data_IF_635056575349
#
_entry.id   IF_635056575349
#
_cell.length_a   1.000
_cell.length_b   1.000
_cell.length_c   1.000
_cell.angle_alpha   90.00
_cell.angle_beta   90.00
_cell.angle_gamma   90.00
#
_symmetry.space_group_name_H-M   'P 1'
#
loop_
_entity.id
_entity.type
_entity.pdbx_description
1 polymer ?
#
# COMPACT_ATOMS: atom_id res chain seq x y z
N UNK A 1 32.02 26.65 0.72
CA UNK A 1 31.06 26.16 1.65
C UNK A 1 30.18 25.28 0.48
N UNK A 2 30.29 24.31 0.98
CA UNK A 2 29.85 22.98 0.03
C UNK A 2 27.98 22.77 0.59
N UNK A 3 27.88 22.90 -0.05
CA UNK A 3 26.28 22.63 0.91
C UNK A 3 25.34 22.13 1.10
N UNK A 4 25.67 22.02 2.67
CA UNK A 4 24.70 21.26 3.86
C UNK A 4 23.28 20.92 3.73
N UNK A 5 22.62 21.87 2.68
CA UNK A 5 21.10 21.80 3.02
C UNK A 5 20.71 20.55 2.25
N UNK A 6 21.71 20.34 1.09
CA UNK A 6 21.22 18.89 0.02
C UNK A 6 21.52 17.41 0.82
N UNK A 7 22.01 17.68 1.88
CA UNK A 7 22.01 15.90 2.69
C UNK A 7 20.41 15.87 3.29
N UNK A 8 20.15 16.98 3.65
CA UNK A 8 19.44 17.01 4.90
C UNK A 8 17.98 16.59 3.81
N UNK A 9 17.86 17.08 2.46
CA UNK A 9 16.38 17.10 1.59
C UNK A 9 16.64 15.55 1.42
N UNK A 10 17.30 15.12 0.58
CA UNK A 10 17.72 13.63 0.17
C UNK A 10 17.32 12.86 1.14
N UNK A 11 17.61 12.81 2.82
CA UNK A 11 17.68 11.68 3.78
C UNK A 11 15.94 11.90 3.81
N UNK A 12 15.11 13.31 4.06
CA UNK A 12 13.65 13.08 4.42
C UNK A 12 12.98 12.29 2.88
N UNK A 13 13.48 12.16 1.84
CA UNK A 13 12.66 11.85 0.59
C UNK A 13 12.81 10.52 0.46
N UNK A 14 13.96 9.84 1.08
CA UNK A 14 14.76 8.39 0.80
C UNK A 14 13.67 7.65 1.99
N UNK A 15 12.90 8.47 3.04
CA UNK A 15 12.07 7.44 3.77
C UNK A 15 10.43 7.60 3.49
N UNK A 16 10.15 9.01 2.44
CA UNK A 16 8.90 8.73 2.21
C UNK A 16 8.35 7.60 0.49
N UNK A 17 9.86 7.18 -0.11
CA UNK A 17 9.62 6.06 -0.74
C UNK A 17 10.35 4.65 -0.46
N UNK A 18 8.96 3.88 -0.80
CA UNK A 18 9.15 2.08 -0.86
C UNK A 18 9.01 0.99 -2.09
N UNK A 19 9.56 0.29 -2.13
CA UNK A 19 9.58 -0.27 -2.80
C UNK A 19 8.23 -1.99 -2.27
N UNK A 20 7.70 -2.25 -3.54
CA UNK A 20 6.93 -3.36 -3.66
C UNK A 20 7.97 -4.37 -3.64
N UNK A 21 7.83 -5.88 -2.84
CA UNK A 21 8.16 -6.31 -3.14
C UNK A 21 7.37 -8.17 -3.47
N UNK A 22 7.61 -8.66 -4.49
CA UNK A 22 6.87 -9.87 -4.65
C UNK A 22 6.85 -11.28 -3.80
N UNK A 23 6.06 -11.50 -3.37
CA UNK A 23 5.77 -12.73 -2.30
C UNK A 23 6.25 -14.03 -2.79
N UNK A 24 6.82 -14.66 -3.76
CA UNK A 24 6.46 -15.65 -4.23
C UNK A 24 7.06 -16.91 -4.12
N UNK A 25 8.09 -17.00 -2.82
CA UNK A 25 8.83 -17.79 -1.89
C UNK A 25 9.35 -17.08 -0.90
N UNK A 26 8.61 -17.93 0.44
CA UNK A 26 9.01 -17.28 1.43
C UNK A 26 10.68 -16.95 1.66
N UNK A 27 11.39 -18.05 1.89
CA UNK A 27 13.29 -17.94 1.62
C UNK A 27 13.28 -17.17 0.71
N UNK A 28 13.40 -16.64 -0.37
CA UNK A 28 13.64 -15.86 -1.25
C UNK A 28 13.20 -14.61 -1.04
N UNK A 29 11.99 -14.67 -0.83
CA UNK A 29 11.70 -13.27 -0.34
C UNK A 29 12.28 -12.64 1.02
N UNK A 30 12.66 -13.49 1.88
CA UNK A 30 13.47 -12.48 3.11
C UNK A 30 14.45 -12.02 2.86
N UNK A 31 15.50 -12.94 2.12
CA UNK A 31 16.48 -12.99 1.48
C UNK A 31 16.80 -11.45 0.55
N UNK A 32 15.69 -11.32 -0.13
CA UNK A 32 15.73 -9.90 -1.20
C UNK A 32 15.30 -9.21 -0.25
N UNK A 33 14.81 -9.31 0.98
CA UNK A 33 13.98 -7.76 2.04
C UNK A 33 15.29 -7.73 2.88
N UNK A 34 16.41 -8.39 3.13
CA UNK A 34 17.75 -8.01 3.73
C UNK A 34 18.62 -7.23 2.76
N UNK A 35 18.18 -7.94 1.89
CA UNK A 35 19.63 -7.08 0.41
C UNK A 35 19.09 -5.71 -0.06
N UNK A 36 17.75 -6.04 -0.10
CA UNK A 36 16.93 -4.28 -0.16
C UNK A 36 17.31 -3.79 1.07
N UNK A 37 17.25 -3.72 2.10
CA UNK A 37 17.71 -2.87 3.16
C UNK A 37 19.21 -2.55 3.23
N UNK A 38 20.23 -3.45 2.65
CA UNK A 38 22.09 -3.04 2.82
C UNK A 38 21.80 -2.30 1.35
N UNK A 39 21.06 -2.58 0.52
CA UNK A 39 21.11 -1.90 -0.37
C UNK A 39 21.24 0.33 -0.19
N UNK A 40 20.20 0.23 1.00
CA UNK A 40 20.06 1.34 1.77
C UNK A 40 18.20 1.78 1.31
N UNK A 41 17.33 1.19 1.17
CA UNK A 41 15.90 1.17 0.73
C UNK A 41 15.20 1.30 2.45
N UNK A 42 14.52 2.16 2.76
CA UNK A 42 13.56 2.49 3.65
C UNK A 42 12.93 1.79 4.61
N UNK A 43 11.91 1.75 3.32
CA UNK A 43 10.50 0.76 3.47
C UNK A 43 10.35 0.05 1.96
N UNK A 44 9.89 -1.09 2.46
CA UNK A 44 9.15 -2.39 1.71
C UNK A 44 7.52 -2.40 1.70
N UNK A 45 7.26 -3.05 1.08
CA UNK A 45 5.17 -3.16 0.91
C UNK A 45 5.23 -4.76 0.58
N UNK A 46 4.95 -5.25 0.90
CA UNK A 46 4.09 -6.68 0.62
C UNK A 46 2.35 -6.29 0.13
N UNK A 47 2.15 -7.04 -0.57
CA UNK A 47 0.87 -7.55 -1.18
C UNK A 47 0.91 -8.76 -0.46
N UNK A 48 -0.67 -9.34 -0.13
CA UNK A 48 -1.00 -10.40 0.40
C UNK A 48 -2.17 -11.06 -1.10
N UNK A 49 -2.06 -12.00 -1.36
CA UNK A 49 -2.36 -12.97 -2.49
C UNK A 49 -2.86 -14.49 -1.70
N UNK A 50 -4.04 -14.86 -2.45
CA UNK A 50 -4.48 -16.19 -1.73
C UNK A 50 -3.44 -16.65 -2.01
N UNK A 51 -3.16 -16.60 -3.53
CA UNK A 51 -1.72 -18.08 -3.98
C UNK A 51 -0.77 -17.53 -3.77
N UNK A 52 -0.09 -16.98 -2.70
CA UNK A 52 0.78 -16.85 -2.28
C UNK A 52 0.85 -17.03 -1.10
N UNK A 53 2.35 -17.06 -0.51
CA UNK A 53 2.19 -17.50 1.34
C UNK A 53 2.15 -15.91 1.95
N UNK A 54 1.99 -16.38 3.68
CA UNK A 54 1.30 -15.59 3.75
C UNK A 54 2.00 -14.20 4.45
N UNK A 55 1.84 -12.93 3.84
CA UNK A 55 2.87 -11.27 4.39
C UNK A 55 3.06 -11.56 5.28
N UNK A 56 2.54 -11.51 6.35
CA UNK A 56 2.87 -11.13 7.59
C UNK A 56 3.75 -12.25 8.03
N UNK A 57 3.35 -13.57 7.63
CA UNK A 57 4.56 -14.95 8.13
C UNK A 57 5.97 -14.33 7.28
N UNK A 58 5.80 -13.83 6.11
CA UNK A 58 6.86 -13.34 5.52
C UNK A 58 7.76 -12.13 6.17
N UNK A 59 6.70 -11.19 6.32
CA UNK A 59 7.41 -10.07 7.66
C UNK A 59 8.00 -10.52 8.65
N UNK A 60 7.23 -10.93 9.15
CA UNK A 60 7.91 -11.71 10.41
C UNK A 60 9.32 -12.30 10.53
N UNK A 61 9.69 -13.11 9.51
CA UNK A 61 10.43 -13.89 9.32
C UNK A 61 11.97 -12.81 8.82
N UNK A 62 11.50 -12.02 7.99
CA UNK A 62 12.11 -10.68 7.58
C UNK A 62 12.32 -9.75 8.51
N UNK A 63 11.84 -9.77 9.47
CA UNK A 63 12.07 -8.62 10.57
C UNK A 63 13.36 -9.72 11.78
N UNK A 64 13.49 -10.37 11.94
CA UNK A 64 14.39 -11.13 12.05
C UNK A 64 16.06 -11.37 11.26
N UNK A 65 16.34 -10.93 9.96
CA UNK A 65 17.15 -10.25 9.11
C UNK A 65 17.31 -8.99 8.78
N UNK A 66 16.72 -8.26 9.06
CA UNK A 66 16.53 -6.29 9.49
C UNK A 66 16.77 -5.74 10.34
N UNK A 67 17.20 -4.79 10.24
CA UNK A 67 17.58 -3.82 11.17
C UNK A 67 16.19 -2.89 11.68
N UNK A 68 16.05 -1.76 10.05
CA UNK A 68 16.05 -0.56 10.18
C UNK A 68 15.05 -0.59 9.53
N UNK A 69 14.71 -1.34 7.93
CA UNK A 69 13.90 -1.47 7.06
C UNK A 69 12.17 -1.49 7.63
N UNK A 70 11.39 -0.33 7.21
CA UNK A 70 10.14 -0.75 7.90
C UNK A 70 9.20 -1.58 7.11
N UNK A 71 8.44 -2.64 7.58
CA UNK A 71 7.79 -3.29 7.14
C UNK A 71 6.06 -3.38 6.87
N UNK A 72 5.93 -3.17 5.62
CA UNK A 72 4.39 -2.66 5.50
C UNK A 72 3.64 -3.94 4.40
N UNK A 73 2.66 -3.77 5.16
CA UNK A 73 1.36 -4.65 4.07
C UNK A 73 0.62 -3.69 2.94
N UNK A 74 0.46 -4.22 1.96
CA UNK A 74 -0.50 -3.81 0.90
C UNK A 74 -1.44 -4.62 -0.05
N UNK A 75 -2.50 -5.03 0.71
CA UNK A 75 -2.93 -5.02 1.93
C UNK A 75 -3.26 -6.52 2.38
N UNK A 76 -3.40 -6.76 4.00
CA UNK A 76 -3.95 -7.88 4.15
C UNK A 76 -5.37 -7.55 3.81
N UNK A 77 -6.24 -8.71 3.66
CA UNK A 77 -7.68 -8.88 3.59
C UNK A 77 -8.36 -8.79 4.83
N UNK A 78 -9.19 -8.35 5.49
CA UNK A 78 -9.96 -7.91 6.66
C UNK A 78 -10.95 -9.65 6.62
N UNK A 79 -11.99 -10.08 5.91
CA UNK A 79 -12.61 -10.95 5.73
C UNK A 79 -11.93 -12.44 6.32
N UNK A 80 -11.02 -12.73 5.84
CA UNK A 80 -10.99 -14.16 6.37
C UNK A 80 -9.64 -14.46 7.78
N UNK A 81 -9.51 -13.19 8.16
CA UNK A 81 -8.92 -13.14 9.30
C UNK A 81 -9.58 -11.81 10.58
N UNK A 82 -9.84 -12.96 11.30
CA UNK A 82 -10.29 -12.10 12.56
C UNK A 82 -9.14 -11.11 13.31
N UNK A 83 -9.93 -9.87 13.88
CA UNK A 83 -9.28 -8.66 14.12
C UNK A 83 -8.10 -8.65 15.31
N UNK A 84 -9.00 -10.06 16.28
CA UNK A 84 -7.60 -10.60 16.99
C UNK A 84 -6.71 -11.20 16.72
N UNK A 85 -6.90 -11.94 15.34
CA UNK A 85 -5.88 -13.07 15.20
C UNK A 85 -4.54 -11.96 14.31
N UNK A 86 -5.57 -10.74 13.78
CA UNK A 86 -4.58 -9.79 13.45
C UNK A 86 -3.53 -9.07 14.31
N UNK A 87 -4.30 -9.14 15.21
CA UNK A 87 -3.57 -8.11 16.38
C UNK A 87 -2.29 -9.15 17.09
N UNK A 88 -2.36 -9.97 17.33
CA UNK A 88 -1.52 -11.34 17.21
C UNK A 88 -0.15 -11.78 16.86
N UNK A 89 -0.70 -11.71 15.06
CA UNK A 89 0.03 -11.59 14.26
C UNK A 89 0.70 -9.91 14.00
N UNK A 90 0.32 -8.73 13.99
CA UNK A 90 0.99 -7.81 14.36
C UNK A 90 1.82 -7.52 15.53
N UNK A 91 1.60 -7.96 16.08
CA UNK A 91 2.05 -7.74 18.13
C UNK A 91 3.44 -8.89 17.97
N UNK A 92 3.31 -9.69 17.32
CA UNK A 92 4.65 -10.80 17.33
C UNK A 92 5.54 -10.64 16.62
N UNK A 93 5.26 -9.55 15.04
CA UNK A 93 6.00 -8.60 14.17
C UNK A 93 6.76 -7.64 14.89
N UNK A 94 5.79 -7.09 15.80
CA UNK A 94 6.66 -5.55 16.46
C UNK A 94 7.34 -6.18 17.95
N UNK A 95 7.28 -7.07 18.76
CA UNK A 95 8.21 -7.77 19.34
C UNK A 95 9.85 -7.93 18.76
N UNK A 96 9.95 -8.66 17.34
CA UNK A 96 11.09 -8.51 16.82
C UNK A 96 11.45 -7.37 16.39
N UNK A 97 10.42 -6.81 15.88
CA UNK A 97 10.86 -5.44 15.30
C UNK A 97 9.91 -4.17 15.59
N UNK A 98 10.45 -3.57 16.71
CA UNK A 98 9.44 -2.34 17.78
C UNK A 98 9.37 -1.10 16.37
N UNK A 99 8.24 -0.78 16.17
CA UNK A 99 7.60 0.22 15.64
C UNK A 99 8.13 0.50 14.33
N UNK A 100 8.91 -0.85 13.36
CA UNK A 100 8.99 -0.61 12.25
C UNK A 100 7.60 -1.52 11.38
N UNK A 101 6.41 -2.11 12.08
CA UNK A 101 5.48 -2.65 11.08
C UNK A 101 4.63 -1.45 11.04
N UNK A 102 4.14 -1.39 9.53
CA UNK A 102 2.83 -0.52 9.11
C UNK A 102 1.99 -1.44 8.18
N UNK A 103 1.08 -1.81 9.37
CA UNK A 103 -0.07 -2.52 9.22
C UNK A 103 -0.93 -2.03 8.26
N UNK A 104 -1.10 -2.13 6.60
CA UNK A 104 -2.16 -1.73 5.55
C UNK A 104 -3.37 -3.09 5.56
N UNK A 105 -4.45 -2.93 5.84
CA UNK A 105 -5.47 -3.61 5.71
C UNK A 105 -6.64 -3.35 4.88
N UNK A 106 -7.51 -4.53 4.65
CA UNK A 106 -8.43 -3.64 3.36
C UNK A 106 -9.14 -5.24 3.22
N UNK A 107 -10.51 -4.46 2.54
CA UNK A 107 -11.86 -5.58 2.81
C UNK A 107 -11.15 -6.27 1.51
N UNK A 108 -10.62 -6.47 0.64
CA UNK A 108 -10.00 -6.96 -0.55
C UNK A 108 -11.44 -7.05 -1.86
N UNK A 109 -11.37 -7.89 -2.86
CA UNK A 109 -12.78 -7.85 -3.89
C UNK A 109 -13.58 -8.78 -3.79
N UNK A 110 -14.53 -8.94 -3.83
CA UNK A 110 -15.80 -9.68 -4.01
C UNK A 110 -15.50 -10.88 -4.67
N UNK A 111 -15.33 -11.10 -5.52
CA UNK A 111 -14.87 -11.95 -6.48
C UNK A 111 -13.40 -12.37 -5.49
N UNK A 112 -12.57 -12.35 -5.04
CA UNK A 112 -12.06 -13.05 -4.13
C UNK A 112 -12.19 -13.62 -3.04
N UNK A 113 -13.00 -12.71 -2.23
CA UNK A 113 -13.50 -13.18 -0.25
C UNK A 113 -14.58 -14.24 -0.90
N UNK A 114 -15.79 -14.11 -2.05
CA UNK A 114 -16.56 -14.90 -2.05
C UNK A 114 -16.21 -15.85 -3.00
N UNK A 115 -15.22 -16.21 -4.16
CA UNK A 115 -15.05 -17.16 -4.74
C UNK A 115 -13.94 -18.18 -4.17
N UNK A 116 -13.08 -17.02 -3.88
CA UNK A 116 -12.14 -18.41 -3.25
C UNK A 116 -11.99 -18.80 -1.84
N UNK A 117 -12.42 -17.35 -0.72
CA UNK A 117 -12.57 -17.63 0.69
C UNK A 117 -13.97 -18.39 1.48
N UNK A 118 -15.10 -18.25 -0.28
CA UNK A 118 -16.27 -18.79 0.43
C UNK A 118 -17.01 -17.99 1.67
N UNK A 119 -16.36 -16.82 1.58
CA UNK A 119 -16.97 -15.85 2.57
C UNK A 119 -18.06 -14.73 2.07
N UNK A 120 -18.84 -14.32 2.72
CA UNK A 120 -19.85 -13.25 2.07
C UNK A 120 -19.23 -11.60 2.34
N UNK A 121 -18.82 -10.77 1.35
CA UNK A 121 -18.76 -9.75 1.64
C UNK A 121 -19.76 -8.55 1.61
N UNK A 122 -20.25 -8.36 3.02
CA UNK A 122 -21.27 -7.40 2.84
C UNK A 122 -20.56 -6.13 3.65
N UNK A 123 -21.41 -5.24 3.26
CA UNK A 123 -20.88 -3.73 3.37
C UNK A 123 -19.80 -3.17 3.87
N UNK A 124 -18.76 -3.46 2.79
CA UNK A 124 -17.37 -3.58 2.75
C UNK A 124 -16.43 -2.34 3.63
N UNK A 125 -16.97 -1.05 3.55
CA UNK A 125 -17.02 0.16 4.31
C UNK A 125 -17.56 0.61 5.89
N UNK A 126 -18.23 -0.59 6.05
CA UNK A 126 -19.02 -0.61 7.38
C UNK A 126 -18.29 -1.90 8.27
N UNK A 127 -17.98 -2.78 7.40
CA UNK A 127 -17.10 -4.08 8.06
C UNK A 127 -15.83 -3.41 8.35
N UNK A 128 -15.12 -2.84 7.73
CA UNK A 128 -13.52 -2.29 7.72
C UNK A 128 -13.62 -1.10 8.87
N UNK A 129 -14.61 -0.32 8.74
CA UNK A 129 -14.56 0.53 9.83
C UNK A 129 -14.73 -0.14 11.59
N UNK A 130 -15.41 -1.01 11.64
CA UNK A 130 -16.00 -1.74 13.35
C UNK A 130 -14.35 -2.99 13.15
N UNK A 131 -13.56 -3.45 12.20
CA UNK A 131 -12.53 -4.04 12.21
C UNK A 131 -11.37 -3.16 12.24
N UNK A 132 -11.17 -1.81 11.94
CA UNK A 132 -10.24 -0.89 12.38
C UNK A 132 -10.60 -0.40 13.93
N UNK A 133 -11.91 -0.19 14.14
CA UNK A 133 -11.81 0.09 15.50
C UNK A 133 -11.72 -1.37 16.90
N UNK A 134 -11.81 -2.14 16.59
CA UNK A 134 -11.61 -3.39 17.25
C UNK A 134 -10.02 -4.10 17.14
N UNK A 135 -9.36 -3.99 16.56
CA UNK A 135 -8.16 -3.93 15.96
C UNK A 135 -7.26 -3.00 16.43
N UNK A 136 -7.73 -1.63 16.46
CA UNK A 136 -6.96 -0.75 17.00
C UNK A 136 -6.68 -1.20 18.81
N UNK A 137 -8.63 -0.89 19.08
CA UNK A 137 -8.37 -0.60 20.43
C UNK A 137 -7.42 -2.12 21.35
N UNK A 138 -7.24 -3.72 20.85
CA UNK A 138 -7.34 -4.71 20.95
C UNK A 138 -5.45 -4.34 20.88
N UNK A 139 -4.67 -3.96 19.93
CA UNK A 139 -3.51 -3.39 19.94
C UNK A 139 -2.68 -2.79 20.86
N UNK A 140 -3.84 -0.84 20.82
CA UNK A 140 -3.14 0.42 21.90
C UNK A 140 -3.48 -0.24 23.05
N UNK A 141 -4.29 -0.45 23.78
CA UNK A 141 -4.69 -0.50 24.50
C UNK A 141 -4.91 -1.94 25.32
N UNK A 142 -4.65 -2.85 25.15
CA UNK A 142 -4.69 -4.36 25.29
C UNK A 142 -5.89 -5.12 25.91
N UNK A 143 -6.66 -4.08 25.90
CA UNK A 143 -7.78 -4.82 25.98
C UNK A 143 -9.29 -4.59 25.27
N UNK A 144 -10.52 -5.31 25.36
CA UNK A 144 -11.57 -4.85 24.48
C UNK A 144 -12.82 -5.66 25.41
N UNK A 145 -14.42 -5.09 25.23
CA UNK A 145 -15.41 -5.73 25.63
C UNK A 145 -16.08 -5.31 24.26
N UNK A 146 -16.08 -5.66 23.11
CA UNK A 146 -16.79 -5.06 22.31
C UNK A 146 -18.20 -6.07 21.43
N UNK A 147 -19.46 -5.52 21.29
CA UNK A 147 -20.15 -5.93 20.86
C UNK A 147 -20.92 -5.43 20.24
N UNK A 148 -20.62 -5.73 18.84
CA UNK A 148 -20.88 -5.00 16.78
C UNK A 148 -21.45 -5.76 16.37
N UNK A 149 -22.02 -5.33 15.25
CA UNK A 149 -22.69 -6.07 13.84
C UNK A 149 -21.39 -7.05 13.49
N UNK A 150 -20.83 -6.76 13.18
CA UNK A 150 -19.91 -7.93 12.64
C UNK A 150 -18.58 -8.87 13.89
N UNK A 151 -18.74 -8.18 14.82
CA UNK A 151 -17.51 -8.69 15.29
C UNK A 151 -17.90 -8.58 17.14
N UNK A 152 -18.13 -9.50 17.81
CA UNK A 152 -18.24 -10.10 19.29
C UNK A 152 -16.64 -10.67 19.77
N UNK A 153 -15.85 -9.47 20.27
CA UNK A 153 -14.35 -9.78 20.64
C UNK A 153 -14.75 -9.03 22.59
N UNK A 154 -13.96 -10.29 23.39
CA UNK A 154 -14.04 -10.12 24.79
C UNK A 154 -12.34 -10.16 25.05
N UNK A 155 -11.62 -9.66 25.24
CA UNK A 155 -10.20 -10.15 25.27
C UNK A 155 -9.06 -9.08 26.09
N UNK A 156 -8.64 -9.63 27.46
CA UNK A 156 -6.97 -8.70 27.89
C UNK A 156 -5.97 -9.23 27.35
N UNK A 157 -5.06 -8.86 26.38
CA UNK A 157 -3.96 -9.37 26.20
C UNK A 157 -2.99 -8.66 27.45
N UNK A 158 -1.86 -9.45 27.37
CA UNK A 158 -0.19 -9.12 28.57
C UNK A 158 0.32 -7.84 27.63
N UNK A 159 -0.04 -7.63 26.50
CA UNK A 159 0.87 -6.88 25.52
C UNK A 159 -0.13 -5.69 24.87
N UNK A 160 0.49 -4.51 24.37
CA UNK A 160 0.05 -3.90 23.48
C UNK A 160 1.12 -2.72 22.53
N UNK A 161 0.92 -2.61 21.51
CA UNK A 161 1.83 -1.43 20.72
C UNK A 161 0.92 -0.72 19.99
N UNK A 162 1.22 0.49 19.90
CA UNK A 162 0.44 1.31 18.61
C UNK A 162 1.58 1.07 17.37
N UNK A 163 0.35 0.36 17.16
CA UNK A 163 0.95 -0.21 15.43
C UNK A 163 0.29 0.86 14.35
N UNK A 164 1.02 1.54 13.64
CA UNK A 164 0.12 2.23 12.99
C UNK A 164 -1.00 1.53 11.54
N UNK A 165 -2.38 1.43 11.17
CA UNK A 165 -3.22 0.79 11.10
C UNK A 165 -3.39 1.70 9.66
N UNK A 166 -3.06 1.03 8.13
CA UNK A 166 -3.53 2.05 7.26
C UNK A 166 -4.57 0.93 6.50
N UNK A 167 -5.21 1.69 5.82
CA UNK A 167 -6.25 0.92 5.50
C UNK A 167 -6.54 1.48 3.39
N UNK A 168 -6.71 0.45 2.68
CA UNK A 168 -6.98 0.34 1.02
C UNK A 168 -7.66 1.14 0.96
N UNK A 169 -7.75 2.38 -0.07
CA UNK A 169 -8.63 3.07 -0.88
C UNK A 169 -8.65 3.18 -2.28
N UNK A 170 -10.29 3.23 -2.63
CA UNK A 170 -9.95 3.10 -3.81
C UNK A 170 -11.33 4.32 -4.50
N UNK A 171 -12.19 4.43 -3.85
CA UNK A 171 -13.14 5.11 -4.22
C UNK A 171 -13.09 6.53 -3.03
N UNK A 172 -13.82 7.53 -3.86
CA UNK A 172 -13.72 8.67 -2.32
C UNK A 172 -14.66 8.43 -1.51
N UNK A 173 -15.66 7.09 -1.23
CA UNK A 173 -15.75 7.23 -0.07
C UNK A 173 -14.99 6.40 1.32
N UNK A 174 -13.71 5.51 0.42
CA UNK A 174 -13.00 4.55 0.92
C UNK A 174 -11.90 5.39 1.60
N UNK A 175 -11.34 7.07 0.33
CA UNK A 175 -10.82 7.57 1.31
C UNK A 175 -10.99 8.48 2.27
N UNK A 176 -12.40 8.87 2.31
CA UNK A 176 -12.88 9.90 3.41
C UNK A 176 -12.66 8.79 4.32
N UNK A 177 -13.24 7.50 4.35
CA UNK A 177 -13.35 6.64 5.66
C UNK A 177 -11.62 6.38 6.28
N UNK A 178 -10.65 6.60 5.32
CA UNK A 178 -9.45 6.40 6.02
C UNK A 178 -8.89 7.72 6.56
N UNK A 179 -9.65 8.92 6.20
CA UNK A 179 -9.53 10.08 6.88
C UNK A 179 -9.73 10.02 7.90
N UNK A 180 -11.54 9.54 8.44
CA UNK A 180 -11.82 9.35 9.29
C UNK A 180 -11.29 8.33 11.18
N UNK A 181 -10.46 7.30 10.41
CA UNK A 181 -10.19 6.26 11.34
C UNK A 181 -9.05 5.53 10.74
N UNK A 182 -8.18 5.89 9.89
CA UNK A 182 -7.06 5.21 9.97
C UNK A 182 -5.73 5.97 9.90
N UNK A 183 -4.32 5.55 10.38
CA UNK A 183 -3.48 6.14 10.50
C UNK A 183 -2.55 6.34 8.80
N UNK A 184 -3.26 6.19 7.85
CA UNK A 184 -2.83 6.09 6.66
C UNK A 184 -3.62 5.51 5.61
N UNK A 185 -3.35 6.21 4.22
CA UNK A 185 -4.40 5.45 3.21
C UNK A 185 -3.32 4.74 2.16
N UNK A 186 -3.84 3.87 1.82
CA UNK A 186 -3.06 3.14 0.75
C UNK A 186 -4.25 2.93 -0.91
N UNK A 187 -3.44 3.82 -1.53
CA UNK A 187 -3.96 4.01 -2.66
C UNK A 187 -3.43 2.66 -3.58
N UNK A 188 -3.94 1.70 -4.93
CA UNK A 188 -3.33 0.65 -5.36
C UNK A 188 -4.00 0.86 -6.76
N UNK A 189 -3.18 1.12 -7.79
CA UNK A 189 -3.49 1.41 -9.33
C UNK A 189 -4.38 2.31 -9.63
N UNK A 190 -3.68 3.59 -8.98
CA UNK A 190 -4.91 4.68 -8.81
C UNK A 190 -4.10 5.72 -9.85
N UNK A 191 -4.44 5.96 -10.86
CA UNK A 191 -3.90 7.36 -11.59
C UNK A 191 -3.42 8.57 -10.91
N UNK A 192 -2.51 8.96 -10.93
CA UNK A 192 -2.00 10.17 -10.46
C UNK A 192 -2.67 11.74 -9.82
N UNK A 193 -3.54 11.59 -11.36
CA UNK A 193 -5.03 12.54 -11.84
C UNK A 193 -5.83 12.66 -10.16
N UNK A 194 -6.68 11.65 -10.42
CA UNK A 194 -7.44 11.04 -9.86
C UNK A 194 -7.04 11.25 -8.10
N UNK A 195 -5.85 11.04 -7.42
CA UNK A 195 -5.48 10.95 -6.49
C UNK A 195 -5.42 12.77 -5.69
N UNK A 196 -5.02 13.16 -6.93
CA UNK A 196 -4.88 14.94 -6.51
C UNK A 196 -6.41 15.28 -6.34
N UNK A 197 -7.24 15.33 -7.79
CA UNK A 197 -8.53 15.67 -7.79
C UNK A 197 -9.40 15.22 -6.96
N UNK A 198 -9.28 13.67 -6.30
CA UNK A 198 -10.85 13.34 -5.51
C UNK A 198 -9.98 12.46 -4.74
N UNK A 199 -8.80 11.35 -4.25
CA UNK A 199 -8.73 10.66 -3.45
C UNK A 199 -7.97 11.61 -2.42
N UNK A 200 -7.34 12.51 -2.08
CA UNK A 200 -6.39 13.85 -1.38
C UNK A 200 -7.68 14.75 -0.94
N UNK A 201 -8.69 15.30 -1.64
CA UNK A 201 -9.66 16.22 -0.96
C UNK A 201 -10.73 15.04 0.08
N UNK A 202 -10.65 13.96 -0.53
CA UNK A 202 -12.23 12.86 0.05
C UNK A 202 -11.07 13.01 2.03
N UNK A 203 -9.65 12.62 1.30
CA UNK A 203 -8.89 11.96 2.47
C UNK A 203 -9.24 12.81 3.65
N UNK A 204 -8.99 14.43 3.21
CA UNK A 204 -9.10 15.75 3.58
C UNK A 204 -10.56 15.83 4.61
N UNK A 205 -11.45 15.77 3.79
CA UNK A 205 -13.08 15.74 4.30
C UNK A 205 -13.00 14.60 5.40
N UNK A 206 -12.68 13.46 5.42
CA UNK A 206 -12.43 12.62 6.28
C UNK A 206 -12.26 12.81 8.01
N UNK A 207 -10.74 13.20 7.60
CA UNK A 207 -9.87 14.36 8.68
C UNK A 207 -10.24 15.32 9.61
N UNK A 208 -11.20 15.76 8.59
CA UNK A 208 -12.18 17.16 9.44
C UNK A 208 -13.33 16.78 10.06
N UNK A 209 -13.86 15.60 9.55
CA UNK A 209 -14.84 15.47 10.10
C UNK A 209 -14.82 14.39 12.10
N UNK A 210 -13.36 14.21 11.64
CA UNK A 210 -12.71 13.34 12.60
C UNK A 210 -11.95 14.13 13.82
N UNK A 211 -12.05 15.68 13.56
CA UNK A 211 -11.20 16.72 14.03
C UNK A 211 -11.26 16.49 15.46
N UNK A 212 -12.50 16.28 16.41
CA UNK A 212 -12.38 16.13 17.75
C UNK A 212 -11.47 14.94 18.38
N UNK A 213 -11.15 13.91 17.58
CA UNK A 213 -10.24 12.97 17.87
C UNK A 213 -8.83 12.96 17.23
N UNK A 214 -8.66 14.15 16.14
CA UNK A 214 -7.59 14.10 15.09
C UNK A 214 -6.72 15.33 15.06
N UNK A 215 -5.36 15.33 15.26
CA UNK A 215 -4.36 16.45 15.10
C UNK A 215 -4.11 16.71 13.57
N UNK A 216 -4.06 15.48 12.31
CA UNK A 216 -3.67 15.75 11.33
C UNK A 216 -4.65 15.16 10.32
N UNK A 217 -4.41 15.06 9.07
CA UNK A 217 -4.91 14.46 7.88
C UNK A 217 -3.49 13.04 7.71
N UNK A 218 -3.89 11.93 7.64
CA UNK A 218 -3.35 10.51 7.97
C UNK A 218 -2.76 10.78 6.25
N UNK A 219 -1.36 10.17 6.23
CA UNK A 219 -0.78 10.26 4.85
C UNK A 219 -1.46 9.65 3.94
N UNK A 220 -1.28 9.98 2.62
CA UNK A 220 -1.58 8.88 1.75
C UNK A 220 0.12 8.31 1.31
N UNK A 221 -0.10 6.72 1.08
CA UNK A 221 1.32 6.54 -0.13
C UNK A 221 0.34 5.88 -0.90
N UNK A 222 1.20 6.26 -1.96
CA UNK A 222 0.29 6.16 -3.05
C UNK A 222 1.83 4.98 -4.17
N UNK A 223 0.59 4.00 -5.00
CA UNK A 223 0.93 3.42 -5.51
C UNK A 223 1.47 3.70 -6.78
N UNK A 224 2.60 3.48 -6.90
CA UNK A 224 2.96 4.04 -8.43
C UNK A 224 3.72 2.62 -9.21
N UNK A 225 3.47 2.29 -10.32
CA UNK A 225 4.12 1.66 -11.15
C UNK A 225 4.98 2.34 -11.89
N UNK A 226 6.21 1.15 -12.28
CA UNK A 226 7.67 1.81 -13.08
C UNK A 226 8.04 0.84 -14.17
N UNK A 227 8.44 1.31 -14.84
CA UNK A 227 9.06 0.56 -16.35
C UNK A 227 10.09 1.62 -16.03
N UNK A 228 11.50 0.46 -16.24
CA UNK A 228 12.74 1.70 -16.33
C UNK A 228 13.37 1.50 -18.18
N UNK A 229 12.41 1.49 -18.82
CA UNK A 229 12.25 1.59 -20.68
C UNK A 229 11.90 2.64 -20.91
N UNK A 230 12.19 2.98 -22.20
CA UNK A 230 12.25 4.15 -23.01
C UNK A 230 11.26 3.74 -24.37
N UNK A 231 11.23 2.53 -24.71
CA UNK A 231 10.20 1.87 -25.17
C UNK A 231 8.89 1.93 -24.99
N UNK A 232 8.26 2.70 -25.71
CA UNK A 232 6.98 3.22 -25.62
C UNK A 232 6.12 2.08 -26.06
N UNK A 233 6.24 1.09 -27.31
CA UNK A 233 5.28 0.13 -26.83
C UNK A 233 5.72 -0.78 -26.48
N UNK A 234 6.76 -1.23 -25.77
CA UNK A 234 7.11 -2.40 -24.75
C UNK A 234 6.28 -2.26 -23.48
N UNK A 235 6.57 -0.89 -23.22
CA UNK A 235 5.82 -0.25 -21.84
C UNK A 235 3.88 -0.05 -22.17
N UNK A 236 4.07 0.23 -22.88
CA UNK A 236 2.31 0.03 -23.33
C UNK A 236 1.38 -1.46 -23.46
N UNK A 237 2.28 -2.15 -24.02
CA UNK A 237 2.29 -3.96 -23.78
C UNK A 237 2.19 -4.15 -22.07
N UNK A 238 3.31 -4.27 -21.71
CA UNK A 238 3.19 -4.56 -20.45
C UNK A 238 2.58 -3.77 -19.60
N UNK A 239 2.44 -2.76 -19.53
CA UNK A 239 0.76 -1.71 -18.94
C UNK A 239 -0.34 -2.72 -19.16
N UNK A 240 -0.67 -2.58 -20.53
CA UNK A 240 -2.49 -3.75 -20.92
C UNK A 240 -2.15 -4.63 -19.37
N UNK A 241 -1.02 -5.69 -19.95
CA UNK A 241 -1.20 -6.72 -18.93
C UNK A 241 -1.27 -6.68 -17.72
N UNK A 242 -0.93 -5.31 -17.23
CA UNK A 242 -1.05 -5.66 -15.70
C UNK A 242 -2.05 -4.90 -15.09
N UNK A 243 -2.93 -3.93 -16.34
CA UNK A 243 -4.19 -3.47 -15.56
C UNK A 243 -5.17 -4.43 -16.41
N UNK A 244 -4.99 -5.64 -17.03
CA UNK A 244 -5.72 -6.28 -17.38
C UNK A 244 -7.11 -7.34 -16.90
N UNK A 245 -6.45 -7.35 -15.26
CA UNK A 245 -7.19 -8.07 -13.94
C UNK A 245 -8.00 -6.77 -13.59
N UNK A 246 -7.69 -5.46 -13.15
CA UNK A 246 -8.29 -4.37 -12.75
C UNK A 246 -9.75 -4.07 -13.49
N UNK A 247 -9.46 -4.00 -14.60
CA UNK A 247 -10.61 -4.30 -15.69
C UNK A 247 -11.88 -4.54 -15.74
N UNK A 248 -12.03 -5.96 -15.08
CA UNK A 248 -12.79 -6.58 -14.87
C UNK A 248 -13.59 -6.80 -13.39
N UNK A 249 -12.80 -5.53 -12.37
CA UNK A 249 -13.01 -5.78 -11.09
C UNK A 249 -14.07 -4.59 -11.10
N UNK A 250 -15.08 -4.68 -10.88
CA UNK A 250 -16.43 -3.23 -10.52
C UNK A 250 -15.93 -2.57 -9.72
N UNK A 251 -15.14 -1.91 -8.77
CA UNK A 251 -14.62 -0.79 -8.21
C UNK A 251 -13.83 -0.66 -8.75
N UNK A 252 -12.58 -0.72 -9.84
CA UNK A 252 -11.75 -0.34 -10.56
C UNK A 252 -12.49 0.70 -11.77
N UNK A 253 -13.67 -0.36 -12.23
CA UNK A 253 -14.23 0.28 -13.82
C UNK A 253 -14.35 1.18 -12.95
N UNK A 254 -15.17 1.24 -11.90
CA UNK A 254 -16.20 3.14 -11.39
C UNK A 254 -14.69 3.81 -11.34
N UNK A 255 -13.60 3.81 -10.60
CA UNK A 255 -12.96 4.42 -9.83
C UNK A 255 -11.91 5.16 -11.83
N UNK A 256 -11.79 4.43 -12.38
CA UNK A 256 -11.16 4.38 -13.69
C UNK A 256 -12.41 5.56 -14.10
N UNK A 257 -13.34 5.22 -14.57
CA UNK A 257 -14.27 6.12 -15.18
C UNK A 257 -14.42 7.14 -14.18
N UNK A 258 -14.55 7.64 -12.77
CA UNK A 258 -14.55 8.42 -12.14
C UNK A 258 -13.03 9.35 -12.39
N UNK A 259 -12.37 8.93 -12.92
CA UNK A 259 -10.59 9.22 -13.82
C UNK A 259 -10.68 10.01 -15.02
N UNK A 260 -11.77 9.56 -15.37
CA UNK A 260 -11.96 10.13 -16.97
C UNK A 260 -11.47 9.05 -17.62
N UNK A 261 -11.47 8.08 -17.56
CA UNK A 261 -10.97 6.97 -18.49
C UNK A 261 -11.90 5.75 -18.06
N UNK A 262 -13.00 5.91 -19.07
CA UNK A 262 -14.27 4.57 -18.79
C UNK A 262 -13.64 3.52 -19.35
N UNK A 263 -13.97 2.22 -18.64
CA UNK A 263 -13.57 1.09 -19.46
C UNK A 263 -14.95 0.84 -19.74
N UNK A 264 -15.19 0.61 -21.03
CA UNK A 264 -16.40 -0.72 -22.21
C UNK A 264 -15.82 -1.98 -22.35
N UNK A 265 -16.99 -2.34 -21.88
CA UNK A 265 -16.76 -3.98 -22.48
C UNK A 265 -16.80 -4.56 -24.06
N UNK A 266 -15.35 -5.05 -24.82
CA UNK A 266 -14.84 -5.03 -26.33
C UNK A 266 -14.30 -3.69 -26.46
N UNK A 267 -14.41 -2.64 -25.67
CA UNK A 267 -13.22 -1.12 -26.07
C UNK A 267 -11.71 -1.48 -25.91
N UNK A 268 -11.28 -1.56 -26.49
CA UNK A 268 -9.68 -1.29 -26.37
C UNK A 268 -9.02 -0.16 -25.26
N UNK A 269 -8.29 -0.36 -24.21
CA UNK A 269 -8.00 0.60 -22.88
C UNK A 269 -7.38 1.52 -23.41
N UNK A 270 -7.75 2.75 -23.30
CA UNK A 270 -6.81 3.96 -23.74
C UNK A 270 -5.37 3.72 -23.21
N UNK A 271 -4.60 4.08 -24.20
CA UNK A 271 -3.10 4.05 -23.98
C UNK A 271 -2.90 5.59 -22.81
N UNK A 272 -3.51 6.31 -22.96
CA UNK A 272 -3.85 7.29 -21.90
C UNK A 272 -4.22 7.25 -20.45
N UNK A 273 -4.66 6.03 -20.08
CA UNK A 273 -4.96 5.44 -18.79
C UNK A 273 -3.19 4.74 -18.58
N UNK A 274 -2.81 3.96 -19.39
CA UNK A 274 -1.62 3.27 -19.29
C UNK A 274 -0.51 4.67 -18.45
N UNK A 275 -0.42 5.93 -19.48
CA UNK A 275 0.50 6.45 -19.17
C UNK A 275 -0.16 7.45 -17.73
N UNK A 276 -1.12 7.62 -17.63
CA UNK A 276 -0.99 8.17 -15.82
C UNK A 276 -1.16 6.91 -15.02
N UNK A 277 -0.82 5.31 -15.15
CA UNK A 277 -0.23 4.54 -14.62
C UNK A 277 0.72 4.06 -14.25
N UNK A 278 1.88 4.17 -15.16
CA UNK A 278 3.27 3.73 -14.95
C UNK A 278 4.11 4.87 -15.39
N UNK A 279 5.14 5.34 -14.80
CA UNK A 279 6.16 6.26 -14.90
C UNK A 279 7.17 5.44 -15.65
N UNK A 280 7.37 5.51 -16.77
CA UNK A 280 8.69 4.91 -17.82
C UNK A 280 9.80 5.98 -18.18
N UNK A 281 11.00 5.21 -18.22
CA UNK A 281 12.22 6.23 -18.72
C UNK A 281 13.20 5.50 -18.31
N UNK A 282 14.66 6.04 -18.37
CA UNK A 282 16.03 5.79 -18.19
C UNK A 282 16.26 5.88 -16.49
N UNK A 283 16.59 5.48 -15.20
CA UNK A 283 16.69 5.66 -14.12
C UNK A 283 16.71 7.21 -13.88
N UNK A 284 17.44 8.23 -14.74
CA UNK A 284 17.34 9.42 -14.17
C UNK A 284 15.83 10.23 -14.60
N UNK A 285 15.48 9.76 -14.99
CA UNK A 285 14.13 10.28 -15.63
C UNK A 285 12.85 9.75 -14.91
N UNK A 286 12.90 8.43 -14.34
CA UNK A 286 12.03 8.11 -13.27
C UNK A 286 12.40 8.53 -12.06
N UNK A 287 13.59 9.00 -11.40
CA UNK A 287 14.08 9.23 -10.80
C UNK A 287 13.51 10.83 -10.18
N UNK A 288 13.45 11.36 -11.45
CA UNK A 288 12.92 12.84 -11.54
C UNK A 288 11.60 13.58 -11.41
N UNK A 289 11.38 12.49 -12.08
CA UNK A 289 9.22 12.01 -11.80
C UNK A 289 9.14 11.29 -10.65
N UNK A 290 9.39 10.80 -9.96
CA UNK A 290 9.43 9.63 -8.27
C UNK A 290 9.33 11.39 -7.14
N UNK A 291 10.23 12.39 -7.76
CA UNK A 291 10.65 13.27 -6.58
C UNK A 291 9.86 14.16 -7.19
N UNK A 292 9.36 14.91 -8.62
CA UNK A 292 8.43 15.57 -8.74
C UNK A 292 6.95 15.13 -8.46
N UNK A 293 6.34 13.93 -8.07
CA UNK A 293 5.03 13.15 -7.56
C UNK A 293 5.20 13.61 -5.94
N UNK A 294 6.51 13.65 -5.26
CA UNK A 294 6.47 13.93 -3.77
C UNK A 294 6.24 15.84 -3.92
N UNK A 295 6.72 16.05 -4.56
CA UNK A 295 7.25 17.62 -4.65
C UNK A 295 5.96 18.80 -4.94
N UNK A 296 5.66 18.49 -5.77
CA UNK A 296 4.41 19.28 -6.44
C UNK A 296 3.14 18.52 -6.38
N UNK A 297 2.49 17.33 -6.24
CA UNK A 297 1.65 16.99 -6.11
C UNK A 297 0.59 16.74 -5.01
N UNK A 298 1.61 16.83 -3.96
CA UNK A 298 0.79 16.54 -2.17
C UNK A 298 0.50 15.09 -1.93
N UNK A 299 1.57 14.48 -2.67
CA UNK A 299 1.22 12.59 -2.25
C UNK A 299 2.09 12.84 -0.79
N UNK A 300 2.31 12.26 0.07
CA UNK A 300 2.89 12.59 1.18
C UNK A 300 4.21 11.07 1.00
N UNK A 301 3.88 9.68 0.45
CA UNK A 301 4.74 8.56 0.13
C UNK A 301 4.59 7.69 -1.06
N UNK A 302 5.27 7.10 -1.84
CA UNK A 302 5.13 6.48 -2.90
C UNK A 302 5.43 4.78 -2.44
N UNK A 303 4.48 4.06 -3.06
CA UNK A 303 4.68 2.15 -3.08
C UNK A 303 5.17 2.09 -4.24
N UNK A 304 6.43 2.07 -4.33
CA UNK A 304 6.65 1.83 -6.16
C UNK A 304 6.82 0.41 -6.29
N UNK A 305 6.01 -0.20 -7.45
CA UNK A 305 6.23 -1.29 -7.61
C UNK A 305 6.95 -1.68 -9.58
N UNK A 306 8.14 -2.15 -9.59
CA UNK A 306 8.29 -2.65 -10.90
C UNK A 306 7.71 -3.42 -12.09
N UNK A 307 7.01 -2.42 -12.96
CA UNK A 307 6.64 -3.44 -14.22
C UNK A 307 8.06 -3.62 -14.92
N UNK A 308 8.17 -4.95 -15.43
CA UNK A 308 9.88 -5.41 -15.44
C UNK A 308 9.24 -5.76 -17.22
N UNK A 309 10.34 -5.51 -17.72
CA UNK A 309 10.42 -5.22 -19.52
C UNK A 309 11.34 -6.16 -20.42
N UNK A 310 11.80 -6.36 -19.76
CA UNK A 310 13.25 -7.04 -20.16
C UNK A 310 13.66 -8.08 -18.96
N UNK A 311 14.72 -8.18 -18.40
CA UNK A 311 15.09 -8.63 -17.66
C UNK A 311 14.42 -8.08 -15.98
N UNK A 312 13.52 -9.20 -15.51
CA UNK A 312 12.79 -8.19 -13.81
C UNK A 312 14.21 -8.45 -12.73
N UNK A 313 14.64 -9.65 -12.86
CA UNK A 313 16.08 -9.33 -11.73
C UNK A 313 17.36 -8.27 -11.80
N UNK A 314 17.33 -7.67 -12.80
CA UNK A 314 18.65 -6.97 -13.52
C UNK A 314 17.84 -5.57 -13.09
N UNK A 315 16.34 -5.49 -13.81
CA UNK A 315 15.35 -4.24 -13.29
C UNK A 315 15.19 -3.70 -12.02
N UNK A 316 14.99 -5.19 -10.95
CA UNK A 316 14.57 -4.56 -9.71
C UNK A 316 15.73 -4.59 -9.01
N UNK A 317 17.21 -5.37 -8.94
CA UNK A 317 18.26 -4.57 -9.01
C UNK A 317 18.46 -2.88 -9.31
N UNK A 318 18.41 -2.52 -10.54
CA UNK A 318 18.22 -1.12 -11.26
C UNK A 318 17.43 -0.57 -10.12
N UNK A 319 16.12 -0.28 -10.01
CA UNK A 319 14.63 0.34 -9.08
C UNK A 319 15.55 0.67 -7.83
N UNK A 320 15.98 -0.82 -7.15
CA UNK A 320 16.46 -0.84 -5.62
C UNK A 320 17.33 -0.01 -5.54
N UNK A 321 18.39 0.50 -6.62
CA UNK A 321 19.64 1.13 -6.56
C UNK A 321 18.97 2.44 -6.54
N UNK A 322 18.19 2.74 -7.20
CA UNK A 322 17.50 4.01 -7.96
C UNK A 322 16.89 4.51 -6.24
N UNK A 323 16.34 3.96 -5.72
CA UNK A 323 15.09 4.19 -4.81
C UNK A 323 16.50 4.99 -3.70
N UNK A 324 17.35 4.27 -3.11
CA UNK A 324 18.14 4.06 -2.32
C UNK A 324 18.77 5.51 -2.52
N UNK A 325 19.04 6.24 -3.49
CA UNK A 325 19.35 6.91 -3.60
C UNK A 325 18.41 8.79 -4.08
N UNK A 326 17.28 8.36 -3.88
CA UNK A 326 16.45 9.52 -4.14
C UNK A 326 15.84 9.44 -2.34
#
# INVERSE_FOLDING_TARGET
>A
MVNENSHSSLSVTAERVGLVIPGENTATTVKTIAEVEEVGVRQIWMTHSPYLPDSLTILAAAATKTSTIRLGTSIVPTYPRHPLIMAQQALSINDIAPGRLRLGIGPSHQPIIEGIYGLRQETPLAHLREYVNVLRTVLWEGKIDHHGKFFNVKVSLPRKAKIPILISTLGKKAFQLAGEISDGALSWVCPVQYLISSGIPALRNGAAAAAANRQSTPPLVAYISVALSEDRNAVLKAGHQMIDVYTKLPFYIQMFSDAGFPITAGQQIKEALIDNLIVSGDEKMVATKLIELLTATGLDELMVNLVPIKDAKDEFMRITHLISKI
#
